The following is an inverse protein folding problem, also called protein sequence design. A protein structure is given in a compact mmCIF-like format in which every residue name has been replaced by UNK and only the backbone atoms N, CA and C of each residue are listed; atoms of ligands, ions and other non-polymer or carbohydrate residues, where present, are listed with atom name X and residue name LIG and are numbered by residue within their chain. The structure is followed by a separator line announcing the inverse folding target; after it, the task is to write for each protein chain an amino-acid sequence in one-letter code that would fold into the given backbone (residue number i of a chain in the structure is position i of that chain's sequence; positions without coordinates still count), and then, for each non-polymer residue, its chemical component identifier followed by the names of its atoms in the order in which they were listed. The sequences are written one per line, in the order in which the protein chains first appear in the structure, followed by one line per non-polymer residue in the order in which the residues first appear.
data_IF_264787062028
#
_entry.id   IF_264787062028
#
_cell.length_a   1.000
_cell.length_b   1.000
_cell.length_c   1.000
_cell.angle_alpha   90.00
_cell.angle_beta   90.00
_cell.angle_gamma   90.00
#
_symmetry.space_group_name_H-M   'P 1'
#
loop_
_entity.id
_entity.type
_entity.pdbx_description
1 polymer ?
#
# COMPACT_ATOMS: atom_id res chain seq x y z
N UNK A 1 -10.07 -58.81 -13.56
CA UNK A 1 -11.43 -57.81 -13.44
C UNK A 1 -11.53 -56.71 -13.62
N UNK A 2 -12.04 -56.48 -15.16
CA UNK A 2 -12.02 -54.81 -15.75
C UNK A 2 -12.30 -53.87 -14.85
N UNK A 3 -11.95 -52.89 -14.36
CA UNK A 3 -12.47 -51.74 -13.55
C UNK A 3 -13.26 -51.38 -14.33
N UNK A 4 -14.63 -50.62 -14.12
CA UNK A 4 -15.65 -50.13 -14.12
C UNK A 4 -15.26 -48.76 -14.69
N UNK A 5 -14.75 -48.03 -16.01
CA UNK A 5 -14.79 -46.94 -16.33
C UNK A 5 -15.89 -46.02 -16.71
N UNK A 6 -15.90 -45.10 -15.62
CA UNK A 6 -17.19 -43.90 -15.87
C UNK A 6 -16.55 -42.80 -16.55
N UNK A 7 -16.96 -42.43 -18.03
CA UNK A 7 -16.85 -41.61 -18.10
C UNK A 7 -17.69 -40.34 -18.23
N UNK A 8 -17.12 -39.52 -17.55
CA UNK A 8 -17.89 -37.97 -17.19
C UNK A 8 -17.79 -37.34 -18.49
N UNK A 9 -19.17 -36.55 -18.90
CA UNK A 9 -19.13 -35.83 -19.80
C UNK A 9 -19.70 -34.54 -19.45
N UNK A 10 -19.40 -33.15 -20.31
CA UNK A 10 -19.95 -32.31 -19.73
C UNK A 10 -21.50 -32.53 -20.26
N UNK A 11 -22.53 -31.95 -19.69
CA UNK A 11 -24.27 -31.30 -19.98
C UNK A 11 -24.34 -30.54 -20.35
N UNK A 12 -23.58 -28.97 -20.59
CA UNK A 12 -23.71 -27.69 -20.36
C UNK A 12 -22.60 -26.89 -21.05
N UNK A 13 -22.60 -26.06 -21.80
CA UNK A 13 -21.37 -25.79 -21.98
C UNK A 13 -21.99 -23.56 -22.39
N UNK A 14 -21.72 -23.24 -21.45
CA UNK A 14 -21.62 -21.33 -21.14
C UNK A 14 -23.18 -21.74 -20.46
N UNK A 15 -24.52 -21.72 -21.31
CA UNK A 15 -26.04 -21.57 -20.80
C UNK A 15 -26.78 -22.22 -21.99
N UNK A 16 -25.84 -23.01 -22.94
CA UNK A 16 -26.28 -23.81 -24.00
C UNK A 16 -26.45 -25.88 -23.26
N UNK A 17 -27.54 -26.37 -23.91
CA UNK A 17 -27.47 -27.70 -22.89
C UNK A 17 -26.34 -28.54 -24.97
N UNK A 18 -25.61 -29.40 -24.25
CA UNK A 18 -24.95 -29.80 -25.45
C UNK A 18 -25.32 -31.10 -25.83
N UNK A 19 -26.83 -31.48 -25.59
CA UNK A 19 -27.36 -33.00 -25.86
C UNK A 19 -28.94 -32.40 -25.77
N UNK A 20 -29.97 -33.27 -26.48
CA UNK A 20 -30.90 -33.26 -26.58
C UNK A 20 -31.82 -33.53 -25.54
N UNK A 21 -33.45 -33.48 -25.45
CA UNK A 21 -33.96 -34.57 -24.54
C UNK A 21 -34.00 -35.89 -24.97
N UNK A 22 -33.49 -36.30 -26.37
CA UNK A 22 -33.58 -37.24 -27.05
C UNK A 22 -32.20 -37.91 -26.83
N UNK A 23 -31.17 -37.47 -25.95
CA UNK A 23 -29.91 -38.05 -25.84
C UNK A 23 -28.57 -37.55 -27.09
N UNK A 24 -28.99 -36.74 -28.25
CA UNK A 24 -28.20 -36.69 -29.53
C UNK A 24 -27.45 -35.48 -29.01
N UNK A 25 -26.25 -35.06 -29.39
CA UNK A 25 -25.40 -34.11 -29.59
C UNK A 25 -26.17 -33.06 -30.52
N UNK A 26 -26.14 -31.83 -29.45
CA UNK A 26 -27.26 -30.62 -30.12
C UNK A 26 -25.82 -29.74 -30.99
N UNK A 27 -24.41 -29.89 -30.64
CA UNK A 27 -23.25 -28.72 -30.91
C UNK A 27 -22.34 -29.55 -31.49
N UNK A 28 -21.63 -29.23 -32.88
CA UNK A 28 -20.48 -29.64 -33.59
C UNK A 28 -19.13 -29.43 -33.51
N UNK A 29 -18.27 -29.81 -33.42
CA UNK A 29 -16.96 -29.83 -32.74
C UNK A 29 -16.86 -28.61 -33.36
N UNK A 30 -16.91 -28.01 -34.24
CA UNK A 30 -16.05 -26.22 -34.53
C UNK A 30 -17.15 -25.53 -33.42
N UNK A 31 -18.28 -25.92 -34.04
CA UNK A 31 -18.95 -24.51 -32.67
C UNK A 31 -18.61 -24.62 -31.18
N UNK A 32 -17.87 -25.70 -30.30
CA UNK A 32 -17.28 -25.86 -29.37
C UNK A 32 -16.19 -25.46 -29.32
N UNK A 33 -15.35 -25.65 -30.55
CA UNK A 33 -14.06 -24.68 -31.03
C UNK A 33 -14.03 -23.00 -30.30
N UNK A 34 -15.29 -22.96 -31.50
CA UNK A 34 -15.69 -21.15 -31.58
C UNK A 34 -15.98 -20.76 -30.59
N UNK A 35 -16.65 -21.42 -29.39
CA UNK A 35 -16.97 -21.20 -28.70
C UNK A 35 -15.85 -20.77 -26.95
N UNK A 36 -15.17 -21.89 -27.20
CA UNK A 36 -13.69 -21.93 -26.21
C UNK A 36 -12.60 -20.67 -26.80
N UNK A 37 -12.51 -20.43 -27.63
CA UNK A 37 -11.57 -19.49 -28.59
C UNK A 37 -12.44 -18.23 -27.49
N UNK A 38 -14.00 -18.03 -28.17
CA UNK A 38 -14.43 -16.62 -27.56
C UNK A 38 -14.59 -16.27 -26.27
N UNK A 39 -14.55 -17.56 -25.17
CA UNK A 39 -14.56 -17.52 -23.84
C UNK A 39 -12.50 -17.03 -23.54
N UNK A 40 -11.86 -17.63 -24.26
CA UNK A 40 -10.40 -17.31 -24.27
C UNK A 40 -9.58 -15.97 -24.54
N UNK A 41 -10.32 -15.57 -25.58
CA UNK A 41 -10.35 -13.99 -26.05
C UNK A 41 -11.14 -13.12 -25.18
N UNK A 42 -12.02 -13.16 -24.63
CA UNK A 42 -12.83 -12.60 -23.43
C UNK A 42 -12.32 -12.61 -22.26
N UNK A 43 -11.81 -13.86 -21.92
CA UNK A 43 -10.63 -13.72 -20.50
C UNK A 43 -9.56 -13.00 -20.60
N UNK A 44 -9.07 -12.94 -21.88
CA UNK A 44 -7.76 -12.18 -22.38
C UNK A 44 -7.59 -10.46 -22.02
N UNK A 45 -8.98 -10.44 -22.82
CA UNK A 45 -9.70 -8.90 -22.73
C UNK A 45 -9.91 -8.06 -21.36
N UNK A 46 -10.50 -9.18 -20.74
CA UNK A 46 -10.57 -8.80 -19.41
C UNK A 46 -9.43 -8.68 -18.26
N UNK A 47 -8.38 -9.92 -18.66
CA UNK A 47 -7.17 -9.26 -17.89
C UNK A 47 -6.87 -8.00 -18.64
N UNK A 48 -6.42 -7.57 -20.02
CA UNK A 48 -6.18 -6.74 -20.03
C UNK A 48 -6.81 -5.18 -19.63
N UNK A 49 -7.75 -5.25 -19.56
CA UNK A 49 -8.26 -4.45 -18.49
C UNK A 49 -8.13 -4.21 -17.51
N UNK A 50 -7.80 -5.40 -16.53
CA UNK A 50 -7.24 -5.24 -14.84
C UNK A 50 -5.98 -4.78 -14.99
N UNK A 51 -5.33 -4.95 -16.07
CA UNK A 51 -3.78 -4.43 -16.07
C UNK A 51 -3.77 -3.17 -16.58
N UNK A 52 -4.31 -2.38 -17.13
CA UNK A 52 -4.41 -1.32 -17.58
C UNK A 52 -4.97 -0.62 -15.94
N UNK A 53 -6.29 -1.03 -15.02
CA UNK A 53 -6.57 -0.16 -13.80
C UNK A 53 -5.71 -0.30 -13.32
N UNK A 54 -4.98 -1.70 -13.50
CA UNK A 54 -3.41 -1.73 -12.57
C UNK A 54 -2.43 -0.50 -12.73
N UNK A 55 -2.42 -0.58 -14.39
CA UNK A 55 -1.27 0.47 -14.12
C UNK A 55 -2.04 2.18 -13.18
N UNK A 56 -2.76 2.50 -14.03
CA UNK A 56 -3.69 3.55 -13.39
C UNK A 56 -3.52 4.12 -11.12
N UNK A 57 -3.82 2.81 -10.78
CA UNK A 57 -3.66 2.71 -9.45
C UNK A 57 -2.38 2.87 -8.68
N UNK A 58 -1.08 1.62 -9.93
CA UNK A 58 0.19 2.51 -9.11
C UNK A 58 0.60 3.61 -9.77
N UNK A 59 0.15 4.19 -10.97
CA UNK A 59 1.05 5.74 -10.77
C UNK A 59 0.25 7.02 -10.70
N UNK A 60 -0.93 6.85 -9.91
CA UNK A 60 -1.52 7.27 -8.88
C UNK A 60 -1.03 7.41 -7.42
N UNK A 61 -0.38 5.72 -6.99
CA UNK A 61 0.45 5.76 -6.08
C UNK A 61 2.08 6.23 -6.05
N UNK A 62 2.54 6.23 -7.03
CA UNK A 62 3.61 6.76 -7.63
C UNK A 62 3.70 8.36 -7.04
N UNK A 63 3.19 8.60 -8.19
CA UNK A 63 2.75 10.30 -7.30
C UNK A 63 2.47 10.52 -5.98
N UNK A 64 1.62 10.33 -5.31
CA UNK A 64 1.64 10.33 -4.32
C UNK A 64 2.71 9.99 -3.29
N UNK A 65 3.88 9.04 -3.36
CA UNK A 65 4.68 9.00 -2.71
C UNK A 65 6.35 9.57 -3.44
N UNK A 66 6.13 10.24 -4.67
CA UNK A 66 7.03 11.23 -4.96
C UNK A 66 7.02 12.42 -4.15
N UNK A 67 5.53 13.27 -4.04
CA UNK A 67 5.33 14.01 -3.18
C UNK A 67 5.28 14.32 -1.69
N UNK A 68 5.33 13.00 -0.58
CA UNK A 68 5.96 12.40 0.34
C UNK A 68 7.19 12.68 0.40
N UNK A 69 8.06 11.88 -0.72
CA UNK A 69 9.29 11.78 -0.44
C UNK A 69 10.05 13.56 -0.57
N UNK A 70 9.47 13.96 -1.43
CA UNK A 70 9.84 15.69 -1.47
C UNK A 70 9.64 16.16 -0.10
N UNK A 71 8.44 16.61 0.36
CA UNK A 71 8.31 17.07 1.93
C UNK A 71 8.93 16.38 2.96
N UNK A 72 9.29 14.95 2.72
CA UNK A 72 10.32 14.41 4.10
C UNK A 72 11.71 14.98 3.37
N UNK A 73 12.04 15.06 2.05
CA UNK A 73 13.43 15.55 1.96
C UNK A 73 13.69 17.00 2.34
N UNK A 74 13.02 17.78 2.28
CA UNK A 74 12.65 19.17 2.98
C UNK A 74 12.68 19.11 4.34
N UNK A 75 11.86 18.36 4.99
CA UNK A 75 11.85 18.28 6.62
C UNK A 75 13.11 18.30 6.69
N UNK A 76 13.69 16.75 6.31
CA UNK A 76 14.88 16.23 6.67
C UNK A 76 16.51 17.48 6.88
N UNK A 77 16.21 17.85 5.56
CA UNK A 77 17.20 19.05 5.36
C UNK A 77 16.95 20.62 6.47
N UNK A 78 15.90 20.73 7.04
CA UNK A 78 15.20 21.67 7.74
C UNK A 78 15.73 21.07 9.20
N UNK A 79 15.67 19.90 9.41
CA UNK A 79 16.24 18.90 10.88
C UNK A 79 17.76 19.27 10.71
N UNK A 80 18.42 18.74 9.76
CA UNK A 80 19.99 19.00 9.49
C UNK A 80 20.14 20.22 9.43
N UNK A 81 19.85 21.19 9.17
CA UNK A 81 20.11 22.90 9.45
C UNK A 81 19.64 23.34 11.05
N UNK A 82 18.75 22.63 11.87
CA UNK A 82 18.60 23.41 13.33
C UNK A 82 19.01 22.48 14.26
N UNK A 83 20.12 21.09 13.46
CA UNK A 83 20.48 20.27 14.43
C UNK A 83 22.30 20.94 14.50
N UNK A 84 22.49 21.71 12.80
CA UNK A 84 23.90 22.64 13.18
C UNK A 84 23.98 23.95 13.85
N UNK A 85 22.22 24.68 13.71
CA UNK A 85 22.29 25.80 14.49
C UNK A 85 22.56 25.41 15.94
N UNK A 86 21.97 24.26 16.83
CA UNK A 86 22.23 23.63 17.84
C UNK A 86 23.09 23.27 18.01
N UNK A 87 23.86 22.56 18.03
CA UNK A 87 24.93 22.18 17.77
C UNK A 87 26.38 23.28 18.29
N UNK A 88 26.56 24.17 17.21
CA UNK A 88 27.21 25.28 17.34
C UNK A 88 26.44 26.51 17.92
N UNK A 89 25.43 26.38 18.75
CA UNK A 89 25.02 27.26 20.02
C UNK A 89 25.77 27.49 20.64
N UNK A 90 26.66 28.37 20.97
CA UNK A 90 27.40 28.91 22.69
C UNK A 90 26.70 29.46 23.73
N UNK A 91 25.63 28.84 24.55
CA UNK A 91 24.72 29.45 25.66
C UNK A 91 25.63 30.01 26.46
N UNK A 92 26.32 30.33 26.84
CA UNK A 92 27.80 31.43 27.52
C UNK A 92 27.40 32.91 26.49
N UNK A 93 27.29 32.81 25.41
CA UNK A 93 27.39 34.19 24.52
C UNK A 93 26.61 34.96 24.35
N UNK A 94 24.71 34.48 24.56
CA UNK A 94 24.06 35.36 24.73
C UNK A 94 23.50 35.47 26.12
N UNK A 95 23.36 36.53 26.46
CA UNK A 95 23.03 37.03 28.00
C UNK A 95 21.36 37.28 28.26
N UNK A 96 20.98 36.57 29.30
CA UNK A 96 19.25 36.49 29.70
C UNK A 96 19.29 38.31 30.17
N UNK A 97 18.48 39.30 29.27
CA UNK A 97 18.42 40.39 30.00
C UNK A 97 17.58 40.47 31.04
N UNK A 98 18.24 41.40 31.96
CA UNK A 98 17.72 41.34 33.34
C UNK A 98 16.29 41.47 33.36
N UNK A 99 15.59 41.92 32.88
CA UNK A 99 13.71 42.05 32.53
C UNK A 99 13.30 40.57 32.87
N UNK A 100 13.81 39.58 31.99
CA UNK A 100 13.24 37.98 31.38
C UNK A 100 13.69 37.19 32.43
N UNK A 101 15.14 37.48 33.56
CA UNK A 101 15.53 36.21 34.30
C UNK A 101 14.62 35.68 35.07
N UNK A 102 13.37 36.08 35.84
CA UNK A 102 12.40 35.30 36.08
C UNK A 102 11.96 34.33 35.87
N UNK A 103 11.41 34.85 34.64
CA UNK A 103 10.54 34.22 32.91
C UNK A 103 11.66 32.82 32.54
N UNK A 104 12.90 33.28 32.69
CA UNK A 104 13.51 32.31 32.17
C UNK A 104 13.84 30.97 32.63
N UNK A 105 14.06 31.58 34.02
CA UNK A 105 13.66 30.33 35.29
C UNK A 105 13.11 29.50 35.89
N UNK A 106 11.72 30.28 35.20
CA UNK A 106 10.49 29.52 35.39
C UNK A 106 10.53 28.67 33.98
N UNK A 107 10.56 28.97 33.22
CA UNK A 107 10.52 28.06 31.96
C UNK A 107 11.51 26.93 31.59
N UNK A 108 12.38 27.43 32.27
CA UNK A 108 13.90 25.86 32.93
C UNK A 108 13.14 24.85 33.14
N UNK A 109 12.81 25.32 34.78
CA UNK A 109 12.04 24.50 35.52
C UNK A 109 10.97 23.67 35.08
N UNK A 110 10.29 24.18 34.59
CA UNK A 110 8.64 23.61 33.74
C UNK A 110 9.25 22.41 32.56
N UNK A 111 10.57 22.96 31.72
CA UNK A 111 11.15 22.51 30.80
C UNK A 111 11.83 20.86 31.30
N UNK A 112 12.47 20.93 32.61
CA UNK A 112 12.86 20.13 33.06
C UNK A 112 12.08 19.15 33.81
N UNK A 113 10.86 19.56 34.24
CA UNK A 113 10.13 18.55 35.41
C UNK A 113 9.65 18.57 34.07
N UNK A 114 9.07 18.19 32.49
CA UNK A 114 8.00 17.79 31.66
C UNK A 114 8.90 16.67 31.49
N UNK A 115 10.01 17.06 31.08
CA UNK A 115 11.38 15.65 30.16
C UNK A 115 11.91 15.18 31.12
N UNK A 116 12.17 14.92 32.32
CA UNK A 116 12.98 14.06 33.69
C UNK A 116 11.89 12.72 33.54
N UNK A 117 9.95 13.57 33.62
CA UNK A 117 9.34 12.33 33.69
C UNK A 117 9.19 11.19 32.22
N UNK A 118 9.90 11.55 31.44
CA UNK A 118 9.58 10.77 30.00
C UNK A 118 11.15 10.00 30.04
N UNK A 119 12.27 10.65 30.58
CA UNK A 119 13.40 9.31 30.64
C UNK A 119 13.14 8.23 31.27
N UNK A 120 12.23 8.17 32.57
CA UNK A 120 12.09 6.67 33.75
C UNK A 120 11.10 6.27 32.86
N UNK A 121 10.42 6.59 31.71
CA UNK A 121 9.23 5.46 31.67
C UNK A 121 10.36 4.49 29.98
N UNK A 122 11.33 5.24 29.60
CA UNK A 122 12.22 4.48 28.41
C UNK A 122 12.97 3.25 28.89
N UNK A 123 13.27 3.10 30.05
CA UNK A 123 13.99 1.92 30.96
C UNK A 123 12.63 1.01 31.25
N UNK A 124 11.59 1.08 31.09
CA UNK A 124 10.86 -0.24 32.17
C UNK A 124 9.59 -0.47 30.93
N UNK A 125 10.39 -1.74 29.85
CA UNK A 125 9.76 -2.64 29.34
C UNK A 125 10.59 -3.94 29.32
N UNK A 126 9.98 -4.75 29.75
CA UNK A 126 10.80 -6.49 30.13
C UNK A 126 10.95 -6.63 28.66
#
# INVERSE_FOLDING_TARGET
MPFVQRVVEPKFLSRTSLRDENGKPRVTDEELQAVTNCTLSNALRQLASLVLLAEDIFSELTTQLEGITERSKIARTKIERIHEIVENYDPKKVPVLLQYQQLYIIIILNYKEKYEHSEISLHRTP
#
